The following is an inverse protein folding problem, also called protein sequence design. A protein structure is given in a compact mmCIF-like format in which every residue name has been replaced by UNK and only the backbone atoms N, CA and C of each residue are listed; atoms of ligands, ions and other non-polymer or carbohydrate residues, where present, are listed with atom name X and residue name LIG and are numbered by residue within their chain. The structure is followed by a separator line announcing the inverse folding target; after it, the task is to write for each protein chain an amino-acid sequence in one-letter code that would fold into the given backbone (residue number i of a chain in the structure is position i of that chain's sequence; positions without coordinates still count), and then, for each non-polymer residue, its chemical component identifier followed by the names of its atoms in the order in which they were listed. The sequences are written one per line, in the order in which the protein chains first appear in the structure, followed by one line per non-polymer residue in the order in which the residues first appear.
data_IF_706768623918
#
_entry.id   IF_706768623918
#
_cell.length_a   1.000
_cell.length_b   1.000
_cell.length_c   1.000
_cell.angle_alpha   90.00
_cell.angle_beta   90.00
_cell.angle_gamma   90.00
#
_symmetry.space_group_name_H-M   'P 1'
#
loop_
_entity.id
_entity.type
_entity.pdbx_description
1 polymer ?
#
# COMPACT_ATOMS: atom_id res chain seq x y z
N UNK A 1 -17.25 -7.75 14.25
CA UNK A 1 -16.76 -6.80 13.49
C UNK A 1 -15.96 -7.08 12.68
N UNK A 2 -15.93 -5.95 11.28
CA UNK A 2 -15.19 -6.03 10.02
C UNK A 2 -13.89 -5.53 9.90
N UNK A 3 -13.55 -6.70 9.29
CA UNK A 3 -12.46 -6.28 9.02
C UNK A 3 -11.69 -5.34 8.83
N UNK A 4 -12.38 -4.40 7.52
CA UNK A 4 -12.51 -3.11 7.30
C UNK A 4 -12.25 -1.81 8.57
N UNK A 5 -12.98 -2.42 9.98
CA UNK A 5 -13.19 -1.63 11.38
C UNK A 5 -11.80 -1.85 12.28
N UNK A 6 -11.45 -2.84 12.06
CA UNK A 6 -10.15 -3.25 12.92
C UNK A 6 -8.74 -2.98 12.27
N UNK A 7 -8.85 -2.55 10.99
CA UNK A 7 -7.95 -2.41 10.34
C UNK A 7 -7.36 -0.64 10.38
N UNK A 8 -8.55 0.41 10.27
CA UNK A 8 -8.71 1.76 10.37
C UNK A 8 -8.29 2.08 12.04
N UNK A 9 -8.56 1.16 13.17
CA UNK A 9 -8.53 1.36 14.66
C UNK A 9 -6.95 0.77 14.70
N UNK A 10 -6.19 0.34 13.81
CA UNK A 10 -4.81 -0.26 13.68
C UNK A 10 -4.25 0.86 13.16
N UNK A 11 -4.38 1.74 12.38
CA UNK A 11 -3.67 2.77 11.51
C UNK A 11 -3.57 4.00 12.04
N UNK A 12 -5.06 4.15 13.27
CA UNK A 12 -5.17 5.36 13.77
C UNK A 12 -4.02 5.46 15.32
N UNK A 13 -3.37 4.21 15.60
CA UNK A 13 -2.79 4.03 16.53
C UNK A 13 -1.00 4.01 16.86
N UNK A 14 -1.00 3.88 15.48
CA UNK A 14 0.72 4.21 14.63
C UNK A 14 1.49 5.51 15.01
N UNK A 15 1.88 5.55 16.18
CA UNK A 15 2.94 6.28 16.47
C UNK A 15 3.38 6.67 15.04
N UNK A 16 3.98 7.52 13.98
CA UNK A 16 4.04 7.45 13.27
C UNK A 16 5.71 8.06 12.92
N UNK A 17 6.38 7.06 13.50
CA UNK A 17 7.75 7.51 13.20
C UNK A 17 8.20 7.51 11.95
N UNK A 18 8.93 8.69 11.56
CA UNK A 18 9.60 8.72 10.39
C UNK A 18 10.25 7.29 9.46
N UNK A 19 9.60 7.23 8.06
CA UNK A 19 10.57 6.03 7.45
C UNK A 19 9.21 5.08 6.59
N UNK A 20 9.78 3.92 6.59
CA UNK A 20 8.65 3.08 5.81
C UNK A 20 8.31 1.90 6.67
N UNK A 21 6.47 1.54 6.60
CA UNK A 21 6.40 1.29 7.09
C UNK A 21 5.46 -0.40 6.32
N UNK A 22 5.71 -1.70 6.66
CA UNK A 22 5.26 -2.68 5.65
C UNK A 22 4.29 -3.10 6.91
N UNK A 23 2.31 -3.27 6.15
CA UNK A 23 1.86 -3.97 6.85
C UNK A 23 1.15 -5.17 5.79
N UNK A 24 1.29 -6.30 6.28
CA UNK A 24 0.15 -6.88 5.52
C UNK A 24 -0.65 -8.08 6.32
N UNK A 25 -1.39 -8.78 5.69
CA UNK A 25 -2.28 -10.20 6.61
C UNK A 25 -1.26 -10.99 7.91
N UNK A 26 -0.03 -11.47 7.42
CA UNK A 26 0.82 -11.79 7.89
C UNK A 26 1.96 -11.36 8.86
N UNK A 27 2.31 -10.17 8.30
CA UNK A 27 3.68 -9.48 9.43
C UNK A 27 3.20 -7.99 8.97
N UNK A 28 3.86 -7.24 10.18
CA UNK A 28 3.96 -5.71 10.42
C UNK A 28 5.55 -5.61 10.71
N UNK A 29 6.02 -4.83 9.69
CA UNK A 29 7.43 -4.69 10.11
C UNK A 29 7.74 -3.14 9.47
N UNK A 30 8.58 -2.24 10.22
CA UNK A 30 8.91 -0.87 10.63
C UNK A 30 10.14 -1.38 9.85
N UNK A 31 10.41 -0.34 8.85
CA UNK A 31 11.38 -0.10 8.33
C UNK A 31 12.33 -1.40 7.50
N UNK A 32 11.39 -1.67 6.72
CA UNK A 32 11.44 -3.21 5.71
C UNK A 32 12.47 -2.88 5.16
N UNK A 33 13.30 -4.11 4.36
CA UNK A 33 14.25 -4.18 3.12
C UNK A 33 13.48 -4.70 1.97
N UNK A 34 13.89 -4.49 1.07
CA UNK A 34 13.78 -4.73 0.03
C UNK A 34 12.83 -6.13 -0.59
N UNK A 35 13.89 -6.99 0.02
CA UNK A 35 13.24 -8.32 0.02
C UNK A 35 12.10 -8.99 0.85
N UNK A 36 11.97 -8.02 1.71
CA UNK A 36 10.50 -8.42 3.08
C UNK A 36 9.22 -7.41 2.13
N UNK A 37 9.38 -6.98 1.43
CA UNK A 37 8.59 -5.85 0.52
C UNK A 37 8.07 -6.74 -0.60
N UNK A 38 8.89 -7.70 -1.19
CA UNK A 38 9.08 -8.50 -2.42
C UNK A 38 8.27 -9.60 -1.66
N UNK A 39 8.69 -10.63 -0.29
CA UNK A 39 7.52 -11.51 0.01
C UNK A 39 6.54 -10.93 0.41
N UNK A 40 6.31 -9.82 0.85
CA UNK A 40 5.14 -9.64 1.73
C UNK A 40 4.25 -9.36 0.65
N UNK A 41 4.40 -9.16 -0.57
CA UNK A 41 2.88 -8.87 -1.97
C UNK A 41 3.34 -10.66 -2.58
N UNK A 42 4.54 -11.53 -2.45
CA UNK A 42 4.23 -12.50 -3.04
C UNK A 42 3.45 -14.00 -1.98
N UNK A 43 3.53 -13.00 -0.69
CA UNK A 43 2.45 -13.78 -0.22
C UNK A 43 0.89 -13.26 0.08
N UNK A 44 0.50 -12.49 -0.30
CA UNK A 44 -0.69 -11.43 -0.59
C UNK A 44 -1.13 -12.06 -1.49
N UNK A 45 -0.82 -13.03 -2.32
CA UNK A 45 -1.16 -13.40 -3.83
C UNK A 45 -2.12 -14.67 -3.10
N UNK A 46 -2.54 -14.64 -1.88
CA UNK A 46 -3.49 -15.84 -1.01
C UNK A 46 -5.07 -14.83 -1.38
N UNK A 47 -6.09 -15.90 -1.14
CA UNK A 47 -7.71 -15.12 -1.18
C UNK A 47 -7.38 -14.20 -0.06
N UNK A 48 -7.99 -13.39 -0.34
CA UNK A 48 -7.85 -11.59 0.59
C UNK A 48 -6.60 -11.36 1.60
N UNK A 49 -5.63 -11.83 0.41
CA UNK A 49 -4.42 -11.22 0.77
C UNK A 49 -4.44 -9.65 0.51
N UNK A 50 -3.98 -8.74 1.71
CA UNK A 50 -3.33 -7.57 1.31
C UNK A 50 -2.09 -7.55 1.69
N UNK A 51 -1.64 -6.19 1.01
CA UNK A 51 -0.30 -5.59 1.66
C UNK A 51 0.10 -4.33 1.63
N UNK A 52 0.39 -3.76 2.48
CA UNK A 52 0.21 -2.36 2.24
C UNK A 52 1.75 -1.32 2.63
N UNK A 53 2.34 -0.58 1.52
CA UNK A 53 3.92 0.20 2.09
C UNK A 53 3.36 1.28 2.26
N UNK A 54 3.71 2.14 3.80
CA UNK A 54 3.67 3.50 3.85
C UNK A 54 4.83 3.88 3.83
N UNK A 55 4.37 5.22 3.78
CA UNK A 55 6.13 6.08 4.28
C UNK A 55 5.35 7.44 4.84
N UNK A 56 6.09 7.60 5.72
CA UNK A 56 5.94 8.69 6.57
C UNK A 56 7.74 9.62 6.66
N UNK A 57 6.91 10.74 6.12
CA UNK A 57 8.59 11.99 6.48
C UNK A 57 8.54 12.02 7.68
N UNK A 58 9.85 13.16 7.69
CA UNK A 58 10.15 13.74 8.94
C UNK A 58 9.34 14.61 9.45
N UNK A 59 8.64 15.56 8.48
CA UNK A 59 7.25 16.40 8.35
C UNK A 59 6.37 16.00 8.68
N UNK A 60 6.02 14.53 8.83
CA UNK A 60 4.32 14.01 9.25
C UNK A 60 3.67 13.93 7.51
N UNK A 61 4.84 14.30 6.87
CA UNK A 61 4.20 14.20 5.35
C UNK A 61 3.79 12.29 5.19
N UNK A 62 2.63 11.58 4.82
CA UNK A 62 2.13 10.58 4.40
C UNK A 62 2.01 10.35 3.45
N UNK A 63 2.14 8.80 2.55
CA UNK A 63 1.95 8.40 1.59
C UNK A 63 2.16 6.60 1.76
N UNK A 64 1.12 6.34 0.61
CA UNK A 64 0.99 4.61 0.78
C UNK A 64 1.07 4.44 -0.50
N UNK A 65 1.54 2.94 -0.70
CA UNK A 65 0.76 1.69 -1.60
C UNK A 65 0.44 1.06 -1.10
N UNK A 66 -1.20 0.27 -1.65
CA UNK A 66 -2.06 -0.90 -1.30
C UNK A 66 -1.96 -1.85 -2.23
N UNK A 67 -1.89 -3.16 -1.66
CA UNK A 67 -2.45 -4.09 -2.96
C UNK A 67 -3.79 -5.05 -2.32
N UNK A 68 -4.73 -5.68 -2.98
CA UNK A 68 -5.59 -6.36 -2.06
C UNK A 68 -5.70 -7.43 -3.53
N UNK A 69 -5.39 -8.82 -3.40
CA UNK A 69 -5.67 -9.92 -4.01
C UNK A 69 -7.04 -10.37 -4.73
N UNK A 70 -7.24 -10.54 -5.39
CA UNK A 70 -9.00 -10.57 -6.03
C UNK A 70 -8.40 -11.98 -7.38
N UNK A 71 -8.74 -12.83 -7.60
CA UNK A 71 -8.75 -14.05 -8.13
C UNK A 71 -7.67 -13.62 -8.99
N UNK A 72 -6.15 -13.85 -8.43
CA UNK A 72 -5.01 -13.82 -8.78
C UNK A 72 -4.45 -12.66 -9.64
N UNK A 73 -5.39 -11.28 -9.94
CA UNK A 73 -4.75 -9.97 -9.75
C UNK A 73 -4.96 -9.09 -8.45
N UNK A 74 -4.49 -7.95 -8.79
CA UNK A 74 -4.43 -7.03 -7.54
C UNK A 74 -5.25 -5.98 -7.84
N UNK A 75 -6.08 -5.50 -6.74
CA UNK A 75 -6.49 -4.11 -6.75
C UNK A 75 -5.41 -3.30 -6.36
N UNK A 76 -5.17 -2.40 -6.71
CA UNK A 76 -3.55 -1.55 -6.61
C UNK A 76 -4.29 0.16 -5.93
N UNK A 77 -4.34 0.25 -4.90
CA UNK A 77 -4.24 1.64 -4.56
C UNK A 77 -2.96 2.40 -3.99
N UNK A 78 -3.20 3.77 -4.61
CA UNK A 78 -1.98 4.87 -4.33
C UNK A 78 -2.50 5.80 -3.94
N UNK A 79 -2.05 6.48 -2.46
CA UNK A 79 -1.83 7.76 -1.59
C UNK A 79 -1.11 8.57 -2.12
N UNK A 80 -0.98 9.72 -2.33
CA UNK A 80 0.22 10.86 -2.52
C UNK A 80 -0.03 11.57 -1.04
N UNK A 81 0.70 12.40 -0.75
CA UNK A 81 1.04 13.60 0.74
C UNK A 81 -0.39 14.62 0.51
N UNK A 82 -0.45 14.98 -0.84
CA UNK A 82 -0.96 16.25 -1.32
C UNK A 82 -2.44 15.52 -1.81
N UNK A 83 -2.82 14.26 -1.78
CA UNK A 83 -4.07 14.11 -2.31
C UNK A 83 -5.47 14.05 -0.75
N UNK A 84 -6.44 14.91 -1.67
CA UNK A 84 -7.64 15.19 -0.53
C UNK A 84 -7.63 13.92 0.44
N UNK A 85 -8.33 14.08 1.32
CA UNK A 85 -8.92 12.85 2.42
C UNK A 85 -9.98 12.30 1.81
N UNK A 86 -9.84 11.22 1.70
CA UNK A 86 -10.61 10.03 1.19
C UNK A 86 -10.80 10.37 -0.34
N UNK A 87 -9.88 10.31 -0.80
CA UNK A 87 -9.25 10.19 -2.30
C UNK A 87 -7.85 8.97 -2.73
N UNK A 88 -8.13 8.49 -3.49
CA UNK A 88 -6.55 7.39 -3.81
C UNK A 88 -6.48 7.37 -5.18
N UNK A 89 -5.56 7.49 -5.71
CA UNK A 89 -5.26 6.61 -7.28
C UNK A 89 -5.61 5.24 -7.10
N UNK A 90 -6.02 4.73 -8.30
CA UNK A 90 -6.66 3.15 -8.23
C UNK A 90 -6.56 2.51 -9.83
N UNK A 91 -5.67 1.61 -9.60
CA UNK A 91 -5.52 0.58 -10.61
C UNK A 91 -6.16 -0.86 -10.68
N UNK A 92 -6.79 -1.58 -11.60
CA UNK A 92 -7.44 -2.52 -11.45
C UNK A 92 -6.41 -4.11 -12.57
N UNK A 93 -6.96 -5.28 -12.01
CA UNK A 93 -6.77 -6.12 -12.59
C UNK A 93 -5.00 -6.26 -13.02
N UNK A 94 -4.06 -5.83 -11.97
CA UNK A 94 -3.16 -5.66 -11.85
C UNK A 94 -2.13 -6.88 -11.67
N UNK A 95 -1.28 -7.24 -12.68
CA UNK A 95 -0.60 -8.66 -12.81
C UNK A 95 0.43 -8.49 -10.99
N UNK A 96 0.57 -10.02 -10.61
CA UNK A 96 2.02 -9.75 -9.36
C UNK A 96 3.01 -9.28 -10.01
N UNK A 97 3.55 -9.09 -11.42
CA UNK A 97 4.41 -8.71 -11.83
C UNK A 97 4.33 -7.36 -11.53
N UNK A 98 3.49 -7.00 -12.11
CA UNK A 98 3.79 -5.21 -12.39
C UNK A 98 3.14 -4.74 -10.91
N UNK A 99 2.49 -5.48 -10.08
CA UNK A 99 2.59 -5.12 -8.25
C UNK A 99 3.84 -5.32 -8.16
N UNK A 100 4.81 -5.99 -8.21
CA UNK A 100 6.13 -6.39 -7.78
C UNK A 100 6.78 -4.73 -8.20
N UNK A 101 6.54 -4.72 -9.27
CA UNK A 101 7.47 -3.19 -10.21
C UNK A 101 6.98 -1.88 -9.34
N UNK A 102 5.30 -2.14 -9.26
CA UNK A 102 5.02 -0.82 -8.48
C UNK A 102 5.08 -0.50 -6.65
N UNK A 103 5.24 -1.48 -5.88
CA UNK A 103 5.96 -1.38 -4.75
C UNK A 103 7.62 -1.26 -4.61
N UNK A 104 8.24 -2.09 -5.41
CA UNK A 104 9.53 -1.85 -5.69
C UNK A 104 10.24 -0.24 -6.01
N UNK A 105 9.46 0.17 -6.86
CA UNK A 105 9.20 1.91 -7.30
C UNK A 105 9.10 2.83 -6.60
N UNK A 106 8.11 1.96 -5.18
CA UNK A 106 6.98 3.15 -4.31
C UNK A 106 8.43 3.24 -3.00
N UNK A 107 9.19 1.48 -2.60
CA UNK A 107 9.70 1.85 -1.84
C UNK A 107 11.27 2.76 -1.81
N UNK A 108 11.59 2.28 -3.65
CA UNK A 108 12.95 3.18 -3.76
C UNK A 108 12.82 4.90 -3.86
N UNK A 109 11.24 5.31 -4.29
CA UNK A 109 11.33 6.71 -4.31
C UNK A 109 10.30 6.98 -3.32
N UNK A 110 9.50 6.28 -2.84
CA UNK A 110 8.53 7.19 -2.26
C UNK A 110 7.44 7.70 -2.50
N UNK A 111 7.64 7.33 -4.01
CA UNK A 111 6.58 7.94 -5.05
C UNK A 111 5.74 7.22 -5.95
N UNK A 112 4.88 7.35 -6.75
CA UNK A 112 4.80 6.58 -8.03
C UNK A 112 4.99 7.48 -9.37
N UNK A 113 5.11 7.24 -9.92
CA UNK A 113 4.47 8.22 -11.38
C UNK A 113 3.04 7.24 -11.90
N UNK A 114 2.57 8.71 -11.99
CA UNK A 114 0.91 8.49 -12.70
C UNK A 114 0.79 8.25 -13.69
N UNK A 115 0.36 7.60 -14.52
CA UNK A 115 -0.07 7.18 -15.99
C UNK A 115 -1.34 7.50 -16.44
N UNK A 116 -2.06 6.69 -17.43
CA UNK A 116 -3.11 6.43 -18.02
C UNK A 116 -3.65 5.79 -17.50
N UNK A 117 -3.12 4.67 -16.87
CA UNK A 117 -3.96 3.32 -16.28
C UNK A 117 -4.28 3.78 -14.99
N UNK A 118 -4.15 4.58 -14.27
CA UNK A 118 -4.89 5.06 -12.90
C UNK A 118 -5.56 6.29 -12.97
N UNK A 119 -6.73 6.15 -11.99
CA UNK A 119 -8.15 6.39 -12.21
C UNK A 119 -8.37 7.13 -10.31
N UNK A 120 -8.07 8.33 -10.14
CA UNK A 120 -8.86 9.05 -9.12
C UNK A 120 -10.26 8.42 -8.18
N UNK A 121 -9.91 8.07 -7.09
CA UNK A 121 -11.70 7.31 -6.69
C UNK A 121 -11.84 7.54 -5.33
N UNK A 122 -12.82 8.20 -4.87
CA UNK A 122 -13.27 8.65 -3.70
C UNK A 122 -13.08 7.49 -2.86
N UNK A 123 -12.92 7.38 -1.97
CA UNK A 123 -12.76 6.47 -0.71
C UNK A 123 -13.23 6.51 0.80
N UNK A 124 -14.39 6.21 1.35
CA UNK A 124 -15.10 6.46 1.95
C UNK A 124 -14.81 5.76 3.52
#
# INVERSE_FOLDING_TARGET
MSLFSWFKKKQALQNFEPGLSLTSHKVDILNPNLKEVKEAVLAADEPEGFVTLSWTSISGDNSFIQALCFDSFYHVEYRTNDLKKGYVYRQTNVSTEETLQLFQSFFENQTLTLDDTWFQVKVY
#
